data_IF_502533294105
#
_entry.id   IF_502533294105
#
_cell.length_a   1.000
_cell.length_b   1.000
_cell.length_c   1.000
_cell.angle_alpha   90.00
_cell.angle_beta   90.00
_cell.angle_gamma   90.00
#
_symmetry.space_group_name_H-M   'P 1'
#
loop_
_entity.id
_entity.type
_entity.pdbx_description
1 polymer ?
#
# COMPACT_ATOMS: atom_id res chain seq x y z
N UNK A 1 -9.58 -4.50 -14.20
CA UNK A 1 -8.02 -4.17 -13.85
C UNK A 1 -8.26 -2.46 -13.63
N UNK A 2 -7.82 -2.03 -11.94
CA UNK A 2 -8.65 -0.79 -12.08
C UNK A 2 -7.29 0.17 -11.44
N UNK A 3 -6.60 -0.67 -11.11
CA UNK A 3 -5.21 0.04 -10.34
C UNK A 3 -3.90 0.17 -10.89
N UNK A 4 -2.94 1.24 -10.86
CA UNK A 4 -1.46 0.55 -10.89
C UNK A 4 -0.97 -0.20 -9.62
N UNK A 5 -0.95 -1.08 -9.74
CA UNK A 5 -0.10 -1.93 -8.51
C UNK A 5 1.55 -1.66 -8.64
N UNK A 6 1.58 -1.06 -7.51
CA UNK A 6 3.17 -1.12 -7.00
C UNK A 6 3.55 -1.86 -5.75
N UNK A 7 4.20 -3.01 -5.75
CA UNK A 7 5.17 -3.25 -5.07
C UNK A 7 5.98 -2.54 -3.71
N UNK A 8 5.84 -1.82 -3.03
CA UNK A 8 6.74 -1.06 -2.31
C UNK A 8 7.04 -1.73 -0.66
N UNK A 9 8.45 -2.26 -0.54
CA UNK A 9 8.80 -3.00 0.42
C UNK A 9 10.06 -2.28 1.17
N UNK A 10 10.16 -2.05 2.22
CA UNK A 10 11.07 -1.97 3.34
C UNK A 10 12.39 -3.44 3.40
N UNK A 11 11.85 -4.77 2.89
CA UNK A 11 12.76 -5.15 2.30
C UNK A 11 14.05 -5.26 1.32
N UNK A 12 15.35 -5.86 1.20
CA UNK A 12 15.86 -5.91 0.09
C UNK A 12 15.29 -6.65 -0.69
N UNK A 13 15.65 -6.14 -2.33
CA UNK A 13 15.27 -7.09 -3.59
C UNK A 13 15.76 -8.53 -3.37
N UNK A 14 16.81 -8.79 -3.14
CA UNK A 14 17.22 -10.20 -2.85
C UNK A 14 16.32 -11.29 -2.24
N UNK A 15 15.61 -10.51 -1.29
CA UNK A 15 14.92 -11.60 -0.67
C UNK A 15 13.11 -11.35 -1.12
N UNK A 16 12.83 -10.15 -1.43
CA UNK A 16 11.37 -9.84 -1.80
C UNK A 16 11.01 -10.63 -3.16
N UNK A 17 12.00 -10.28 -4.46
CA UNK A 17 12.01 -10.74 -5.93
C UNK A 17 11.04 -12.27 -5.94
N UNK A 18 11.98 -13.15 -5.61
CA UNK A 18 11.68 -14.65 -6.08
C UNK A 18 10.33 -14.99 -5.06
N UNK A 19 9.39 -13.75 -3.58
CA UNK A 19 8.72 -14.07 -3.76
C UNK A 19 7.26 -13.64 -4.22
N UNK A 20 7.75 -12.35 -4.63
CA UNK A 20 6.56 -11.91 -5.53
C UNK A 20 7.07 -12.23 -6.90
N UNK A 21 7.14 -13.41 -7.40
CA UNK A 21 7.55 -13.75 -8.03
C UNK A 21 6.32 -15.17 -8.19
N UNK A 22 6.74 -15.84 -7.06
CA UNK A 22 5.41 -16.86 -6.76
C UNK A 22 4.33 -16.06 -6.56
N UNK A 23 4.19 -14.77 -5.66
CA UNK A 23 2.52 -14.44 -6.03
C UNK A 23 2.10 -13.86 -6.83
N UNK A 24 2.88 -12.93 -7.68
CA UNK A 24 2.11 -12.77 -8.80
C UNK A 24 1.90 -13.29 -10.08
N UNK A 25 1.24 -14.68 -9.72
CA UNK A 25 1.22 -15.41 -10.86
C UNK A 25 0.07 -14.80 -12.21
N UNK A 26 -0.41 -13.43 -12.13
CA UNK A 26 -1.32 -13.08 -13.01
C UNK A 26 -0.45 -11.68 -13.75
N UNK A 27 0.85 -11.35 -13.24
CA UNK A 27 1.57 -10.52 -13.48
C UNK A 27 0.91 -8.94 -13.83
N UNK A 28 0.29 -8.68 -12.50
CA UNK A 28 -0.53 -7.43 -11.91
C UNK A 28 0.63 -6.57 -11.48
N UNK A 29 1.54 -6.90 -11.26
CA UNK A 29 2.70 -6.06 -9.77
C UNK A 29 3.35 -4.76 -11.53
N UNK A 30 3.19 -3.80 -11.42
CA UNK A 30 3.43 -3.18 -12.48
C UNK A 30 4.84 -2.22 -11.69
N UNK A 31 5.45 -2.28 -10.77
CA UNK A 31 6.55 -1.59 -10.37
C UNK A 31 6.98 -2.11 -8.76
N UNK A 32 8.35 -2.40 -9.01
CA UNK A 32 8.93 -3.23 -7.30
C UNK A 32 10.06 -2.08 -6.75
N UNK A 33 9.52 -1.73 -5.62
CA UNK A 33 10.27 -0.78 -4.56
C UNK A 33 10.37 -1.58 -3.35
N UNK A 34 12.23 -1.16 -3.41
CA UNK A 34 12.83 -1.96 -2.32
C UNK A 34 13.18 -1.23 -0.89
N UNK A 35 13.69 -1.54 -0.25
CA UNK A 35 14.35 -0.74 0.77
C UNK A 35 15.30 0.61 0.35
N UNK A 36 16.03 0.70 -0.64
CA UNK A 36 16.79 1.67 -1.10
C UNK A 36 15.76 3.09 -2.03
N UNK A 37 14.27 2.41 -1.83
CA UNK A 37 13.18 4.06 -2.26
C UNK A 37 12.75 4.18 -1.51
N UNK A 38 13.00 3.46 -0.01
CA UNK A 38 12.76 4.14 0.96
C UNK A 38 13.34 5.48 1.43
N UNK A 39 13.04 6.58 1.99
CA UNK A 39 13.23 7.47 2.84
C UNK A 39 13.79 7.05 4.64
N UNK A 40 15.15 6.98 4.88
CA UNK A 40 15.58 6.99 6.03
C UNK A 40 14.68 8.24 6.80
N UNK A 41 13.93 7.75 7.82
CA UNK A 41 13.47 9.04 9.20
C UNK A 41 13.40 8.92 10.33
N UNK A 42 13.77 8.99 11.00
CA UNK A 42 13.55 8.71 12.54
C UNK A 42 13.92 7.84 12.80
N UNK A 43 14.72 6.34 12.40
CA UNK A 43 14.94 5.44 12.13
C UNK A 43 13.97 4.33 11.33
N UNK A 44 13.48 4.58 10.94
CA UNK A 44 12.40 4.33 10.06
C UNK A 44 12.56 4.27 8.55
N UNK A 45 12.32 2.87 8.16
CA UNK A 45 12.29 3.28 6.77
C UNK A 45 10.47 3.65 5.64
N UNK A 46 10.19 4.81 5.58
CA UNK A 46 9.27 5.45 5.14
C UNK A 46 9.09 5.50 3.88
N UNK A 47 7.90 5.18 3.43
CA UNK A 47 7.43 4.64 1.86
C UNK A 47 6.86 6.72 1.51
N UNK A 48 7.89 7.57 0.90
CA UNK A 48 7.35 8.63 0.57
C UNK A 48 6.31 8.86 -0.97
N UNK A 49 5.60 8.67 -0.89
CA UNK A 49 4.75 8.56 -1.85
C UNK A 49 4.56 10.01 -2.94
N UNK A 50 5.27 11.22 -2.67
CA UNK A 50 5.59 12.39 -3.66
C UNK A 50 6.72 11.73 -4.44
N UNK A 51 7.24 10.69 -4.02
CA UNK A 51 8.52 10.67 -4.86
C UNK A 51 7.97 9.34 -6.00
N UNK A 52 7.11 8.82 -5.86
CA UNK A 52 6.20 8.20 -7.13
C UNK A 52 6.08 8.98 -8.19
N UNK A 53 5.79 10.34 -8.33
CA UNK A 53 5.51 10.96 -9.49
C UNK A 53 4.02 10.14 -9.67
N UNK A 54 3.29 10.16 -8.80
CA UNK A 54 1.76 10.45 -9.29
C UNK A 54 1.13 11.11 -8.43
N UNK A 55 -0.06 11.81 -8.55
CA UNK A 55 -0.65 12.80 -7.91
C UNK A 55 -1.09 12.46 -7.03
N UNK A 56 -0.59 12.85 -5.75
CA UNK A 56 -1.42 12.31 -3.95
C UNK A 56 -3.06 12.00 -4.43
N UNK A 57 -3.65 13.02 -4.57
CA UNK A 57 -5.08 12.91 -4.61
C UNK A 57 -5.72 11.77 -5.45
N UNK A 58 -5.05 10.77 -6.23
CA UNK A 58 -4.81 9.16 -7.19
C UNK A 58 -3.79 8.55 -6.56
N UNK A 59 -3.29 8.42 -5.51
CA UNK A 59 -2.52 7.73 -4.79
C UNK A 59 -2.83 6.98 -3.66
N UNK A 60 -2.95 5.58 -3.08
CA UNK A 60 -3.09 5.15 -2.33
C UNK A 60 -2.28 4.31 -1.57
N UNK A 61 -1.81 4.05 -0.32
CA UNK A 61 -1.04 3.29 0.09
C UNK A 61 -1.79 2.22 1.09
N UNK A 62 -1.60 0.77 1.01
CA UNK A 62 -1.96 -0.12 2.00
C UNK A 62 -0.39 -0.41 2.77
N UNK A 63 -0.80 -0.41 4.24
CA UNK A 63 0.40 -0.90 4.99
C UNK A 63 -0.08 -0.79 6.44
N UNK A 64 0.81 -1.95 7.05
CA UNK A 64 0.49 -2.64 8.15
C UNK A 64 1.25 -1.77 9.17
N UNK A 65 2.02 -1.28 8.76
CA UNK A 65 2.91 -0.18 9.62
C UNK A 65 2.82 1.37 9.09
N UNK A 66 2.44 2.17 10.42
CA UNK A 66 2.01 3.42 10.78
C UNK A 66 3.14 4.66 10.29
N UNK A 67 4.43 3.61 10.56
CA UNK A 67 5.62 4.71 10.06
C UNK A 67 6.17 4.62 8.84
N UNK A 68 5.70 3.80 7.93
CA UNK A 68 5.29 3.11 6.25
C UNK A 68 4.84 4.71 5.98
N UNK A 69 3.75 5.31 6.47
CA UNK A 69 3.54 6.48 5.82
C UNK A 69 3.17 7.41 6.32
N UNK A 70 3.91 7.79 6.96
CA UNK A 70 3.96 9.17 8.36
C UNK A 70 4.03 10.17 7.67
N UNK A 71 4.89 10.26 6.33
CA UNK A 71 4.45 11.43 5.61
C UNK A 71 3.32 12.24 4.82
N UNK A 72 2.56 11.09 4.40
CA UNK A 72 1.24 11.00 3.61
C UNK A 72 0.02 10.17 4.45
N UNK A 73 -0.44 10.55 5.51
CA UNK A 73 -1.27 9.85 6.43
C UNK A 73 -2.50 9.63 5.84
N UNK A 74 -3.08 10.75 5.08
CA UNK A 74 -4.09 10.67 4.43
C UNK A 74 -4.63 9.70 3.18
N UNK A 75 -3.55 9.32 2.37
CA UNK A 75 -3.38 8.55 1.95
C UNK A 75 -3.17 6.95 1.98
N UNK A 76 -3.24 6.83 3.48
CA UNK A 76 -3.13 5.36 3.69
C UNK A 76 -4.37 4.78 3.94
N UNK A 77 -4.42 3.80 3.71
CA UNK A 77 -5.48 3.07 4.62
C UNK A 77 -4.65 2.04 5.72
N UNK A 78 -4.73 1.91 6.51
CA UNK A 78 -4.17 1.16 7.73
C UNK A 78 -4.79 -0.75 7.37
N UNK A 79 -3.91 -1.47 7.50
CA UNK A 79 -4.08 -3.09 7.35
C UNK A 79 -3.38 -3.36 8.75
N UNK A 80 -4.52 -4.42 8.92
CA UNK A 80 -3.75 -5.67 10.28
C UNK A 80 -2.32 -6.44 10.19
N UNK A 81 -1.58 -6.66 10.62
CA UNK A 81 -0.63 -7.58 10.43
C UNK A 81 -1.53 -8.97 10.74
N UNK A 82 -0.80 -9.68 9.50
CA UNK A 82 -1.10 -11.06 9.57
C UNK A 82 0.41 -11.60 9.40
N UNK A 83 -0.56 -12.53 10.38
CA UNK A 83 0.38 -13.84 11.31
C UNK A 83 -0.27 -15.10 11.17
N UNK A 84 0.05 -15.65 10.18
CA UNK A 84 -0.54 -17.45 9.84
C UNK A 84 -1.91 -17.72 10.28
N UNK A 85 -2.82 -16.64 10.24
CA UNK A 85 -4.45 -16.77 10.37
C UNK A 85 -5.20 -17.43 9.10
N UNK A 86 -5.38 -18.20 8.74
CA UNK A 86 -5.88 -19.29 7.73
C UNK A 86 -7.42 -18.39 7.86
N UNK A 87 -8.46 -17.83 8.51
CA UNK A 87 -9.31 -17.44 8.69
C UNK A 87 -9.42 -15.72 8.52
N UNK A 88 -8.14 -15.18 8.31
CA UNK A 88 -7.62 -13.47 8.10
C UNK A 88 -8.60 -13.26 6.57
N UNK A 89 -9.65 -12.42 6.73
CA UNK A 89 -10.20 -11.75 5.91
C UNK A 89 -10.00 -10.27 5.22
N UNK A 90 -9.28 -9.35 6.38
CA UNK A 90 -8.93 -8.38 5.70
C UNK A 90 -8.55 -7.63 4.60
N UNK A 91 -8.09 -8.19 3.80
CA UNK A 91 -7.42 -7.79 2.30
C UNK A 91 -9.19 -8.42 1.38
N UNK A 92 -9.27 -9.48 1.75
CA UNK A 92 -11.06 -9.67 0.60
C UNK A 92 -12.04 -8.47 1.50
N UNK A 93 -12.01 -8.04 2.60
CA UNK A 93 -12.87 -7.01 3.17
C UNK A 93 -12.54 -5.54 2.24
N UNK A 94 -11.19 -5.36 2.03
CA UNK A 94 -10.69 -4.00 1.50
C UNK A 94 -10.97 -4.07 0.33
N UNK A 95 -11.75 -5.10 -1.33
CA UNK A 95 -11.74 -4.78 -1.89
C UNK A 95 -12.97 -3.99 -2.66
N UNK A 96 -14.15 -3.97 -1.80
CA UNK A 96 -15.25 -2.97 -2.30
C UNK A 96 -14.73 -1.61 -1.59
N UNK A 97 -14.10 -1.46 -0.67
CA UNK A 97 -13.34 0.08 -0.15
C UNK A 97 -12.85 0.62 -1.27
N UNK A 98 -11.73 -0.77 -1.63
CA UNK A 98 -10.89 0.01 -3.12
C UNK A 98 -11.49 0.31 -4.36
N UNK A 99 -12.41 -0.62 -4.71
CA UNK A 99 -13.51 -0.48 -5.99
C UNK A 99 -14.45 1.10 -5.74
N UNK A 100 -14.62 1.38 -4.77
CA UNK A 100 -15.21 2.91 -4.47
C UNK A 100 -14.53 3.85 -4.73
N UNK A 101 -13.19 3.98 -4.02
CA UNK A 101 -11.85 4.96 -4.19
C UNK A 101 -11.62 4.43 -5.82
N UNK A 102 -11.65 3.59 -6.59
CA UNK A 102 -11.64 4.00 -7.67
C UNK A 102 -12.03 4.87 -8.80
N UNK A 103 -12.97 5.38 -8.36
CA UNK A 103 -14.05 6.13 -8.97
C UNK A 103 -14.00 7.59 -8.13
N UNK A 104 -13.48 7.81 -7.25
CA UNK A 104 -13.35 9.43 -6.62
C UNK A 104 -12.49 10.05 -7.31
N UNK A 105 -12.67 11.37 -6.93
CA UNK A 105 -12.19 12.10 -7.69
C UNK A 105 -10.77 12.86 -6.93
N UNK A 106 -11.00 12.37 -5.52
CA UNK A 106 -9.93 12.83 -4.63
C UNK A 106 -9.72 11.78 -3.93
N UNK A 107 -9.07 10.86 -3.57
CA UNK A 107 -8.99 9.36 -2.59
C UNK A 107 -8.64 10.12 -1.20
N UNK A 108 -7.87 11.46 -1.18
CA UNK A 108 -7.60 11.90 0.60
C UNK A 108 -8.63 12.04 1.24
N UNK A 109 -9.78 12.91 0.59
CA UNK A 109 -10.92 13.53 0.65
C UNK A 109 -11.96 11.84 1.93
N UNK A 110 -11.81 11.09 0.47
CA UNK A 110 -12.75 10.04 1.04
C UNK A 110 -12.13 8.88 2.18
N UNK A 111 -10.67 9.10 2.05
CA UNK A 111 -9.97 8.44 3.55
C UNK A 111 -9.65 8.88 4.33
N UNK A 112 -9.70 10.32 4.20
CA UNK A 112 -9.79 11.13 5.63
C UNK A 112 -11.21 11.35 6.34
N UNK A 113 -11.90 10.93 5.93
CA UNK A 113 -13.74 10.82 6.18
C UNK A 113 -14.18 9.83 7.11
N UNK A 114 -13.18 8.45 6.55
CA UNK A 114 -12.37 7.26 7.19
C UNK A 114 -14.09 6.49 7.45
N UNK A 115 -14.23 5.03 6.58
CA UNK A 115 -15.49 4.20 7.71
C UNK A 115 -14.33 3.62 8.31
N UNK A 116 -14.95 3.86 10.00
CA UNK A 116 -14.09 3.25 10.87
C UNK A 116 -14.84 1.75 10.29
N UNK A 117 -14.13 0.68 9.58
CA UNK A 117 -13.88 -0.69 9.81
C UNK A 117 -14.19 -1.36 11.59
N UNK A 118 -15.13 -1.98 12.28
CA UNK A 118 -15.34 -2.59 13.43
C UNK A 118 -14.08 -3.70 13.33
#
# INVERSE_FOLDING_TARGET
>A
QRFEVVVFTASLSKYADPLLDLLDSTRCIRQRLFREACCPYEGNYVKDLRRLGRPLRDTIIVDNSPHSYIFQPDNAIAIGTYIDDPEDRELLELIPYLETLAFVDDVTKTLAVGPAPA
#
